data_IF_673984640878
#
_entry.id   IF_673984640878
#
_cell.length_a   1.000
_cell.length_b   1.000
_cell.length_c   1.000
_cell.angle_alpha   90.00
_cell.angle_beta   90.00
_cell.angle_gamma   90.00
#
_symmetry.space_group_name_H-M   'P 1'
#
loop_
_entity.id
_entity.type
_entity.pdbx_description
1 polymer ?
#
# COMPACT_ATOMS: atom_id res chain seq x y z
N UNK A 1 -21.77 4.26 23.86
CA UNK A 1 -21.22 5.01 22.68
C UNK A 1 -20.57 4.14 21.93
N UNK A 2 -20.79 4.44 20.44
CA UNK A 2 -20.05 4.01 19.54
C UNK A 2 -18.68 4.06 19.09
N UNK A 3 -18.08 3.36 19.10
CA UNK A 3 -16.39 2.85 19.23
C UNK A 3 -16.15 3.46 17.54
N UNK A 4 -15.60 4.74 17.33
CA UNK A 4 -15.24 4.91 15.98
C UNK A 4 -14.36 3.94 15.60
N UNK A 5 -14.33 3.64 14.01
CA UNK A 5 -13.45 2.96 13.21
C UNK A 5 -11.82 3.41 13.06
N UNK A 6 -11.80 4.63 12.88
CA UNK A 6 -10.54 5.04 12.48
C UNK A 6 -10.52 6.72 13.14
N UNK A 7 -9.69 7.35 13.99
CA UNK A 7 -9.48 8.38 13.97
C UNK A 7 -8.77 9.17 13.53
N UNK A 8 -8.28 10.58 13.22
CA UNK A 8 -7.59 11.48 12.49
C UNK A 8 -7.04 12.43 13.55
N UNK A 9 -6.24 12.81 13.64
CA UNK A 9 -5.90 14.12 13.78
C UNK A 9 -4.56 14.55 13.09
N UNK A 10 -4.64 16.19 13.09
CA UNK A 10 -4.15 17.06 12.39
C UNK A 10 -3.99 18.86 13.11
N UNK A 11 -3.24 19.55 12.91
CA UNK A 11 -2.99 21.27 13.53
C UNK A 11 -2.66 21.70 12.57
N UNK A 12 -3.54 22.53 12.04
CA UNK A 12 -3.24 24.04 10.74
C UNK A 12 -2.26 24.45 11.46
N UNK A 13 -1.47 24.76 12.36
CA UNK A 13 -0.36 25.12 13.20
C UNK A 13 0.91 24.52 12.26
N UNK A 14 1.13 23.43 12.19
CA UNK A 14 1.89 22.68 11.41
C UNK A 14 2.16 23.58 10.13
N UNK A 15 1.58 24.15 9.47
CA UNK A 15 1.93 24.87 8.25
C UNK A 15 2.36 26.37 8.71
N UNK A 16 3.00 26.22 9.49
CA UNK A 16 3.44 27.55 10.08
C UNK A 16 5.52 26.99 10.23
N UNK A 17 5.59 25.91 10.25
CA UNK A 17 6.53 25.28 9.97
C UNK A 17 7.06 25.23 8.63
N UNK A 18 7.97 26.48 8.52
CA UNK A 18 8.15 27.28 7.10
C UNK A 18 9.28 28.46 7.44
N UNK A 19 10.29 27.92 6.26
CA UNK A 19 11.48 28.88 6.21
C UNK A 19 11.20 29.98 4.57
N UNK A 20 11.01 31.33 4.75
CA UNK A 20 10.25 31.84 3.09
C UNK A 20 12.10 32.39 2.76
N UNK A 21 12.76 31.68 3.54
CA UNK A 21 14.24 32.22 3.09
C UNK A 21 14.99 30.97 1.89
N UNK A 22 14.07 29.77 1.96
CA UNK A 22 14.30 28.31 1.96
C UNK A 22 12.94 27.92 0.83
N UNK A 23 12.48 28.99 -0.18
CA UNK A 23 11.12 28.66 -0.14
C UNK A 23 10.86 27.77 -1.42
N UNK A 24 12.07 27.54 -1.94
CA UNK A 24 12.47 26.43 -2.85
C UNK A 24 12.60 24.51 -1.82
N UNK A 25 12.52 24.48 -0.76
CA UNK A 25 12.80 23.03 -0.42
C UNK A 25 11.47 22.16 -0.70
N UNK A 26 10.97 21.21 -1.01
CA UNK A 26 9.88 19.81 -1.26
C UNK A 26 9.36 19.88 -0.16
N UNK A 27 9.90 20.00 1.03
CA UNK A 27 9.14 19.70 2.42
C UNK A 27 8.70 21.34 2.68
N UNK A 28 6.87 21.46 2.22
CA UNK A 28 6.91 22.42 2.70
C UNK A 28 5.21 22.50 3.13
N UNK A 29 4.41 23.56 3.77
CA UNK A 29 3.08 23.57 3.93
C UNK A 29 1.66 22.64 3.26
N UNK A 30 2.00 22.92 2.17
CA UNK A 30 0.87 22.40 1.18
C UNK A 30 1.03 20.74 1.23
N UNK A 31 1.65 20.19 1.88
CA UNK A 31 1.66 18.39 1.55
C UNK A 31 0.89 18.16 3.02
N UNK A 32 0.71 19.25 3.95
CA UNK A 32 -1.04 19.03 4.96
C UNK A 32 -2.01 19.93 4.32
N UNK A 33 -2.00 20.95 3.65
CA UNK A 33 -2.65 21.29 3.81
C UNK A 33 -4.18 20.58 2.57
N UNK A 34 -3.30 20.03 1.31
CA UNK A 34 -3.90 19.53 0.02
C UNK A 34 -4.17 18.48 0.56
N UNK A 35 -3.68 17.51 1.39
CA UNK A 35 -4.00 16.13 1.99
C UNK A 35 -5.24 16.51 2.64
N UNK A 36 -5.48 17.28 3.58
CA UNK A 36 -5.94 17.48 4.48
C UNK A 36 -7.56 17.64 3.71
N UNK A 37 -7.20 18.64 2.93
CA UNK A 37 -8.98 19.04 1.86
C UNK A 37 -9.02 18.18 1.10
N UNK A 38 -8.35 16.85 0.69
CA UNK A 38 -8.79 16.38 0.17
C UNK A 38 -9.47 15.16 0.52
N UNK A 39 -8.78 14.71 1.40
CA UNK A 39 -9.35 14.12 3.01
C UNK A 39 -10.99 14.09 3.24
N UNK A 40 -10.77 15.94 3.14
CA UNK A 40 -12.51 16.62 3.68
C UNK A 40 -13.25 16.35 2.62
N UNK A 41 -12.85 16.65 1.32
CA UNK A 41 -13.83 16.71 0.07
C UNK A 41 -14.34 15.62 -0.64
N UNK A 42 -13.36 14.14 0.06
CA UNK A 42 -13.88 12.79 -0.33
C UNK A 42 -14.69 12.52 0.40
N UNK A 43 -14.99 13.02 1.65
CA UNK A 43 -15.64 12.92 2.74
C UNK A 43 -15.18 11.73 4.10
N UNK A 44 -14.18 11.74 3.69
CA UNK A 44 -13.31 10.78 4.72
C UNK A 44 -13.44 10.77 6.29
N UNK A 45 -13.25 12.27 6.42
CA UNK A 45 -12.94 12.87 7.45
C UNK A 45 -14.30 12.66 8.51
N UNK A 46 -15.38 12.69 7.51
CA UNK A 46 -17.14 12.75 8.39
C UNK A 46 -17.07 11.42 8.92
N UNK A 47 -16.35 10.65 8.48
CA UNK A 47 -16.27 9.10 9.21
C UNK A 47 -14.90 8.99 9.98
N UNK A 48 -15.08 9.47 10.36
CA UNK A 48 -13.55 9.97 11.63
C UNK A 48 -13.53 10.02 12.79
N UNK A 49 -13.08 9.72 13.73
CA UNK A 49 -13.09 10.68 14.75
C UNK A 49 -12.23 11.47 15.32
N UNK A 50 -12.39 12.73 15.00
CA UNK A 50 -11.28 13.54 14.88
C UNK A 50 -11.11 13.80 16.51
N UNK A 51 -9.77 13.50 16.50
CA UNK A 51 -9.07 13.98 17.75
C UNK A 51 -8.41 15.34 17.91
N UNK A 52 -8.31 16.11 19.08
CA UNK A 52 -8.08 17.59 19.56
C UNK A 52 -6.23 16.99 19.47
N UNK A 53 -4.93 18.04 19.02
CA UNK A 53 -3.99 18.13 18.70
C UNK A 53 -3.60 18.15 20.15
N UNK A 54 -2.56 18.00 20.55
CA UNK A 54 -1.61 18.59 21.66
C UNK A 54 -0.54 18.61 21.53
N UNK A 55 0.30 19.49 22.02
CA UNK A 55 1.94 19.50 21.88
C UNK A 55 2.78 17.98 22.80
N UNK A 56 3.49 17.57 22.30
CA UNK A 56 4.49 17.07 22.92
C UNK A 56 5.06 17.31 24.06
N UNK A 57 5.31 17.08 25.25
CA UNK A 57 6.10 16.96 26.55
C UNK A 57 7.60 17.09 26.47
N UNK A 58 8.40 18.01 26.80
CA UNK A 58 9.74 17.39 27.36
C UNK A 58 9.65 15.98 27.64
N UNK A 59 9.61 15.83 28.53
CA UNK A 59 9.59 14.45 29.10
C UNK A 59 9.39 13.08 27.80
N UNK A 60 8.02 13.68 27.31
CA UNK A 60 7.48 12.44 26.19
C UNK A 60 8.77 12.80 24.76
N UNK A 61 9.32 13.67 24.15
CA UNK A 61 10.35 13.94 23.50
C UNK A 61 11.61 13.53 24.08
N UNK A 62 12.07 13.56 25.74
CA UNK A 62 13.08 13.06 26.22
C UNK A 62 12.95 11.35 26.02
N UNK A 63 12.04 10.35 25.90
CA UNK A 63 12.03 9.74 25.65
C UNK A 63 13.00 8.43 24.96
N UNK A 64 13.25 9.18 23.48
CA UNK A 64 14.31 8.86 22.62
C UNK A 64 15.12 9.80 21.90
N UNK A 65 14.93 11.07 22.80
CA UNK A 65 15.77 12.36 22.16
C UNK A 65 17.02 13.02 23.35
N UNK A 66 17.77 13.53 23.45
CA UNK A 66 18.52 14.20 24.61
C UNK A 66 17.87 15.38 24.65
N UNK A 67 18.51 16.09 26.06
CA UNK A 67 18.08 17.57 26.69
C UNK A 67 18.72 17.98 25.76
N UNK A 68 19.57 17.45 25.43
CA UNK A 68 20.58 18.86 24.61
C UNK A 68 19.84 19.16 23.14
N UNK A 69 19.16 17.91 22.71
CA UNK A 69 18.80 17.76 21.43
C UNK A 69 17.08 19.03 21.49
N UNK A 70 16.64 18.79 22.15
CA UNK A 70 15.78 19.38 22.64
C UNK A 70 15.98 20.93 22.81
N UNK A 71 16.57 21.41 23.32
CA UNK A 71 17.28 22.78 23.75
C UNK A 71 17.60 23.52 22.73
N UNK A 72 18.40 22.54 22.16
CA UNK A 72 18.97 22.99 20.16
C UNK A 72 17.67 23.45 19.46
N UNK A 73 16.62 22.80 19.64
CA UNK A 73 15.43 22.85 18.74
C UNK A 73 14.85 24.14 19.60
N UNK A 74 14.92 24.22 20.77
CA UNK A 74 14.05 25.17 21.27
C UNK A 74 14.52 27.02 21.22
N UNK A 75 15.73 26.21 21.21
CA UNK A 75 16.30 28.25 21.14
C UNK A 75 16.28 28.61 19.48
N UNK A 76 15.87 28.34 18.59
CA UNK A 76 15.30 28.58 17.37
C UNK A 76 14.24 29.39 18.05
N UNK A 77 13.23 29.39 18.68
CA UNK A 77 12.02 30.09 19.21
C UNK A 77 12.29 31.49 18.83
N UNK A 78 13.31 32.35 20.22
CA UNK A 78 14.21 33.25 20.34
C UNK A 78 14.79 33.98 19.23
N UNK A 79 15.58 33.30 18.25
CA UNK A 79 16.10 34.03 16.41
C UNK A 79 15.10 34.56 15.41
N UNK A 80 15.94 35.62 15.53
CA UNK A 80 15.84 35.97 14.34
C UNK A 80 15.11 34.66 12.66
N UNK A 81 14.64 35.37 11.72
CA UNK A 81 14.43 34.56 10.46
C UNK A 81 15.91 34.26 9.87
N UNK A 82 16.70 35.09 10.14
CA UNK A 82 17.86 35.19 9.36
C UNK A 82 19.28 34.36 10.55
N UNK A 83 18.79 34.75 11.72
CA UNK A 83 19.58 34.19 12.64
C UNK A 83 19.55 32.45 13.02
N UNK A 84 17.84 32.14 12.30
CA UNK A 84 17.91 30.73 12.32
C UNK A 84 18.12 30.24 11.10
N UNK A 85 18.30 30.62 10.20
CA UNK A 85 18.73 30.50 8.57
C UNK A 85 20.49 29.96 8.88
N UNK A 86 20.54 30.86 9.16
CA UNK A 86 22.20 30.76 9.43
C UNK A 86 22.45 29.19 10.51
N UNK A 87 21.66 29.32 11.38
CA UNK A 87 21.72 28.08 12.43
C UNK A 87 21.43 26.85 11.57
N UNK A 88 20.48 26.82 11.13
CA UNK A 88 19.72 25.79 9.93
C UNK A 88 21.25 24.94 9.25
N UNK A 89 21.47 26.12 8.49
CA UNK A 89 23.06 25.51 7.92
C UNK A 89 23.81 24.44 8.41
N UNK A 90 24.00 24.97 9.88
CA UNK A 90 25.06 24.61 11.27
C UNK A 90 24.16 23.11 11.70
N UNK A 91 23.20 23.36 11.63
CA UNK A 91 22.33 21.84 12.18
C UNK A 91 22.26 20.96 11.15
N UNK A 92 21.64 21.30 9.94
CA UNK A 92 21.23 20.55 8.88
C UNK A 92 20.97 21.27 7.82
N UNK A 93 21.81 21.25 6.29
CA UNK A 93 21.60 22.54 5.30
C UNK A 93 20.20 21.69 5.00
N UNK A 94 20.12 20.81 4.61
CA UNK A 94 19.00 20.51 3.84
C UNK A 94 17.72 20.82 4.53
N UNK A 95 17.59 20.76 5.80
CA UNK A 95 16.29 20.50 6.62
C UNK A 95 16.03 22.10 6.82
N UNK A 96 14.17 22.16 6.33
CA UNK A 96 14.02 23.13 7.02
C UNK A 96 13.79 24.17 8.31
N UNK A 97 14.15 24.62 8.55
CA UNK A 97 14.03 25.05 10.50
C UNK A 97 13.75 26.80 10.23
N UNK A 98 13.04 26.93 11.04
CA UNK A 98 12.25 28.11 10.86
C UNK A 98 12.14 28.38 12.62
N UNK A 99 11.50 29.55 12.72
CA UNK A 99 11.28 30.19 13.95
C UNK A 99 10.10 29.23 14.75
N UNK A 100 9.04 28.99 14.10
CA UNK A 100 7.92 28.24 14.38
C UNK A 100 8.48 26.56 14.47
N UNK A 101 9.66 26.05 14.50
CA UNK A 101 9.85 24.67 14.37
C UNK A 101 9.73 24.06 15.60
N UNK A 102 10.01 24.40 16.94
CA UNK A 102 10.26 23.44 17.97
C UNK A 102 8.42 23.38 18.31
N UNK A 103 7.78 24.65 17.75
CA UNK A 103 6.12 24.88 18.19
C UNK A 103 5.60 23.36 17.59
N UNK A 104 6.05 23.31 16.23
CA UNK A 104 5.14 22.73 15.12
C UNK A 104 5.67 21.20 15.72
N UNK A 105 6.76 20.99 15.54
CA UNK A 105 7.84 19.41 15.69
C UNK A 105 6.76 18.83 16.98
N UNK A 106 6.57 19.51 17.81
CA UNK A 106 5.65 19.16 19.51
C UNK A 106 4.19 18.96 19.42
N UNK A 107 3.97 19.89 18.07
CA UNK A 107 2.47 19.25 17.69
C UNK A 107 2.42 18.07 17.04
N UNK A 108 3.37 18.12 15.77
CA UNK A 108 3.54 16.39 14.99
C UNK A 108 3.58 15.46 16.00
N UNK A 109 4.53 15.32 17.05
CA UNK A 109 4.51 14.08 18.12
C UNK A 109 3.84 14.38 19.03
N UNK A 110 2.79 14.90 19.30
CA UNK A 110 2.10 15.16 20.15
C UNK A 110 0.31 14.53 19.51
N UNK A 111 0.41 15.28 18.33
CA UNK A 111 -1.04 14.79 17.57
C UNK A 111 -0.77 12.71 16.99
N UNK A 112 0.93 12.71 16.91
CA UNK A 112 0.73 10.77 17.04
C UNK A 112 0.34 10.44 18.09
N UNK A 113 0.79 10.93 19.33
CA UNK A 113 0.15 10.69 20.73
C UNK A 113 -1.02 9.99 20.83
N UNK A 114 -1.53 11.16 20.52
CA UNK A 114 -3.31 11.45 20.54
C UNK A 114 -3.46 10.02 20.06
N UNK A 115 -3.68 9.82 18.55
CA UNK A 115 -3.70 8.91 17.78
C UNK A 115 -3.47 7.24 18.93
N UNK A 116 -2.60 7.31 18.71
CA UNK A 116 -2.12 5.88 19.80
C UNK A 116 -2.62 5.66 21.04
N UNK A 117 -2.92 6.41 21.70
CA UNK A 117 -3.99 6.71 22.61
C UNK A 117 -5.29 6.50 21.95
N UNK A 118 -5.95 6.55 21.13
CA UNK A 118 -7.44 6.20 21.18
C UNK A 118 -7.38 5.16 20.63
N UNK A 119 -5.85 4.45 20.10
CA UNK A 119 -5.92 3.61 19.61
C UNK A 119 -5.90 1.97 20.36
N UNK A 120 -4.62 2.13 21.33
CA UNK A 120 -4.61 1.64 22.75
C UNK A 120 -6.03 1.18 23.46
N UNK A 121 -6.48 2.68 23.98
CA UNK A 121 -7.53 2.38 24.59
C UNK A 121 -8.68 1.76 24.09
N UNK A 122 -9.26 2.20 22.84
CA UNK A 122 -10.12 1.10 21.74
C UNK A 122 -11.24 2.06 21.84
N UNK A 123 -10.61 3.69 21.75
CA UNK A 123 -11.68 4.61 21.21
C UNK A 123 -11.91 4.69 19.84
N UNK A 124 -10.65 4.01 19.00
CA UNK A 124 -10.95 4.15 17.84
C UNK A 124 -10.33 2.45 17.93
N UNK A 125 -10.32 1.69 16.31
CA UNK A 125 -10.05 0.46 16.42
C UNK A 125 -8.15 0.41 15.44
N UNK A 126 -8.31 1.38 14.78
CA UNK A 126 -6.63 2.15 14.00
C UNK A 126 -6.79 3.86 14.14
N UNK A 127 -6.00 4.54 13.08
CA UNK A 127 -5.89 6.11 13.26
C UNK A 127 -4.84 6.38 12.22
N UNK A 128 -4.82 7.96 11.68
CA UNK A 128 -4.19 8.23 10.96
C UNK A 128 -3.79 10.22 11.33
N UNK A 129 -2.47 10.04 11.74
CA UNK A 129 -1.83 11.12 11.77
C UNK A 129 -0.97 11.89 10.71
N UNK A 130 -1.99 13.12 10.45
CA UNK A 130 -1.52 14.09 9.34
C UNK A 130 -0.28 14.88 10.01
N UNK A 131 0.98 15.03 10.07
CA UNK A 131 1.48 15.71 10.36
C UNK A 131 3.12 16.02 10.13
N UNK A 132 3.28 17.01 10.09
CA UNK A 132 4.73 17.89 9.66
C UNK A 132 5.19 18.81 10.99
N UNK A 133 6.19 18.66 11.16
CA UNK A 133 7.26 18.06 10.36
C UNK A 133 7.59 16.56 10.53
N UNK A 134 8.36 15.55 9.10
CA UNK A 134 8.39 14.31 9.47
C UNK A 134 9.24 14.07 10.57
N UNK A 135 9.79 12.94 10.85
CA UNK A 135 10.39 12.14 12.08
C UNK A 135 11.20 11.28 12.20
N UNK A 136 11.38 10.20 11.09
CA UNK A 136 11.93 8.67 10.72
C UNK A 136 13.88 9.04 10.96
N UNK A 137 14.23 10.37 10.13
CA UNK A 137 16.20 10.61 9.78
C UNK A 137 16.32 11.30 11.18
N UNK A 138 15.39 11.66 12.19
CA UNK A 138 15.58 12.36 13.64
C UNK A 138 16.36 11.21 14.53
N UNK A 139 18.00 11.09 14.62
CA UNK A 139 18.29 10.40 15.94
C UNK A 139 18.47 10.98 17.33
N UNK A 140 18.70 10.44 18.28
CA UNK A 140 18.77 10.86 19.73
C UNK A 140 19.42 12.26 19.62
N UNK A 141 20.01 12.95 18.76
CA UNK A 141 21.21 14.14 18.62
C UNK A 141 20.93 14.69 18.09
N UNK A 142 20.58 14.30 16.64
CA UNK A 142 20.73 14.76 15.16
C UNK A 142 19.08 15.08 14.55
N UNK A 143 18.72 16.76 14.01
CA UNK A 143 17.74 16.60 12.70
C UNK A 143 18.60 16.38 11.78
N UNK A 144 17.93 15.37 11.41
CA UNK A 144 18.47 14.92 9.20
C UNK A 144 17.32 14.91 8.27
N UNK A 145 17.15 15.36 7.15
CA UNK A 145 16.57 14.50 6.55
C UNK A 145 14.86 15.26 6.51
N UNK A 146 14.91 16.52 6.75
CA UNK A 146 13.91 17.36 7.13
C UNK A 146 13.10 17.18 8.58
N UNK A 147 13.57 16.11 9.32
CA UNK A 147 13.26 15.51 10.09
C UNK A 147 13.73 16.23 11.39
N UNK A 148 12.70 16.91 12.54
CA UNK A 148 13.39 18.14 13.51
C UNK A 148 13.14 16.93 15.43
N UNK A 149 12.40 16.03 14.86
CA UNK A 149 11.79 14.92 16.34
C UNK A 149 11.69 13.84 16.09
N UNK A 150 12.07 12.17 15.87
CA UNK A 150 11.27 11.09 15.80
C UNK A 150 10.52 10.76 16.37
N UNK A 151 8.92 11.04 15.46
CA UNK A 151 7.34 10.92 15.81
C UNK A 151 7.01 9.53 16.14
N UNK A 152 7.35 8.49 14.97
CA UNK A 152 7.03 7.27 15.53
C UNK A 152 7.89 6.51 16.40
N UNK A 153 9.33 6.80 16.65
CA UNK A 153 10.09 6.14 17.94
C UNK A 153 9.29 7.13 19.18
N UNK A 154 9.52 7.87 19.39
CA UNK A 154 8.25 8.79 20.54
C UNK A 154 7.34 8.05 21.01
N UNK A 155 6.44 7.70 19.91
CA UNK A 155 5.43 7.06 19.89
C UNK A 155 5.45 6.00 20.02
N UNK A 156 6.32 5.08 19.84
CA UNK A 156 6.56 3.58 20.10
C UNK A 156 6.89 3.59 21.54
N UNK A 157 8.03 4.27 21.73
CA UNK A 157 8.08 4.48 23.87
C UNK A 157 7.63 5.05 24.43
N UNK A 158 6.56 5.62 23.89
CA UNK A 158 5.80 6.16 24.88
C UNK A 158 4.72 5.28 25.13
N UNK A 159 4.17 4.02 23.97
CA UNK A 159 3.47 3.19 24.20
C UNK A 159 4.04 2.24 24.89
N UNK A 160 5.20 1.68 24.67
CA UNK A 160 5.85 0.69 25.75
C UNK A 160 6.06 1.09 27.28
N UNK A 161 6.26 2.39 27.60
CA UNK A 161 6.17 2.84 29.07
C UNK A 161 5.16 3.21 29.33
N UNK A 162 4.45 4.49 28.77
CA UNK A 162 2.97 4.76 29.45
C UNK A 162 1.47 3.62 29.30
N UNK A 163 1.49 2.97 28.09
CA UNK A 163 0.61 1.75 28.09
C UNK A 163 1.28 0.31 28.58
N UNK A 164 2.50 0.30 28.62
CA UNK A 164 3.17 -1.32 29.45
C UNK A 164 3.01 -2.00 28.11
N UNK A 165 3.26 -1.76 26.88
CA UNK A 165 3.11 -2.55 25.57
C UNK A 165 4.39 -3.47 25.83
N UNK A 166 5.02 -4.58 25.22
CA UNK A 166 5.94 -5.01 25.10
C UNK A 166 6.08 -5.23 23.85
N UNK A 167 5.12 -4.80 22.46
CA UNK A 167 5.77 -5.45 21.01
C UNK A 167 5.02 -4.72 20.09
N UNK A 168 6.22 -3.27 19.75
CA UNK A 168 5.95 -2.44 18.81
C UNK A 168 6.60 -2.57 17.59
N UNK A 169 5.58 -2.72 16.09
CA UNK A 169 5.86 -2.66 14.96
C UNK A 169 5.84 -1.28 14.55
N UNK A 170 7.48 -0.94 14.21
CA UNK A 170 7.21 0.31 12.83
C UNK A 170 7.64 -0.02 11.97
N UNK A 171 6.64 -0.04 11.00
CA UNK A 171 6.88 0.21 9.36
C UNK A 171 7.57 1.28 8.59
N UNK A 172 8.27 0.83 8.20
CA UNK A 172 8.64 2.82 7.70
C UNK A 172 8.71 1.78 5.66
N UNK A 173 7.54 2.87 5.05
CA UNK A 173 7.89 2.70 3.88
C UNK A 173 8.26 4.00 2.95
N UNK A 174 8.44 4.46 3.70
CA UNK A 174 8.97 6.27 3.45
C UNK A 174 9.71 5.38 1.88
N UNK A 175 10.54 6.28 1.09
CA UNK A 175 11.58 5.50 -0.02
C UNK A 175 12.79 6.39 0.72
N UNK A 176 13.20 6.67 1.54
CA UNK A 176 14.11 7.19 2.56
C UNK A 176 14.38 5.90 3.25
N UNK A 177 15.39 5.64 3.71
CA UNK A 177 16.07 4.97 5.11
C UNK A 177 15.50 5.61 6.65
N UNK A 178 14.74 5.44 7.36
CA UNK A 178 14.48 6.01 8.43
C UNK A 178 15.47 5.90 9.45
N UNK A 179 17.19 6.00 9.40
CA UNK A 179 18.01 5.74 9.83
C UNK A 179 18.05 6.49 11.42
N UNK A 180 16.96 7.34 11.41
CA UNK A 180 17.04 7.95 13.38
C UNK A 180 16.23 6.87 13.53
N UNK A 181 15.36 6.38 12.94
CA UNK A 181 14.59 4.83 13.91
C UNK A 181 15.26 3.77 14.13
N UNK A 182 16.17 3.93 13.11
CA UNK A 182 16.56 2.51 13.39
C UNK A 182 18.16 2.94 14.43
N UNK A 183 18.41 3.92 13.85
CA UNK A 183 19.31 4.08 15.79
C UNK A 183 19.13 4.05 16.94
N UNK A 184 17.87 4.41 16.86
CA UNK A 184 17.42 4.31 18.32
C UNK A 184 16.97 3.17 18.90
N UNK A 185 16.32 2.75 18.05
CA UNK A 185 16.16 0.79 18.29
C UNK A 185 16.94 -0.22 18.10
N UNK A 186 18.36 0.19 17.63
CA UNK A 186 19.49 -0.90 16.94
C UNK A 186 19.81 -1.59 18.11
N UNK A 187 19.45 -2.09 19.38
CA UNK A 187 19.55 -3.06 20.56
C UNK A 187 18.06 -3.35 20.54
N UNK A 188 17.30 -2.55 20.77
CA UNK A 188 15.64 -3.10 21.55
C UNK A 188 15.32 -4.17 20.93
N UNK A 189 15.12 -5.11 21.15
CA UNK A 189 13.78 -6.42 20.81
C UNK A 189 12.33 -5.65 21.38
N UNK A 190 12.00 -4.99 21.91
CA UNK A 190 10.82 -4.35 21.88
C UNK A 190 9.97 -3.58 20.85
N UNK A 191 10.96 -3.50 19.74
CA UNK A 191 10.40 -3.09 18.94
C UNK A 191 11.37 -3.36 17.74
N UNK A 192 10.18 -3.73 16.95
CA UNK A 192 10.32 -4.78 15.25
C UNK A 192 10.72 -3.50 14.25
N UNK A 193 11.77 -2.75 13.48
CA UNK A 193 11.80 -1.72 12.62
C UNK A 193 11.87 -2.49 11.22
N UNK A 194 11.28 -2.48 10.55
CA UNK A 194 11.08 -2.80 9.05
C UNK A 194 11.39 -1.43 8.22
N UNK A 195 12.01 -1.36 6.86
CA UNK A 195 12.21 -0.35 6.51
C UNK A 195 12.68 -0.53 5.01
N UNK A 196 11.90 -0.59 4.16
CA UNK A 196 11.89 -0.46 2.65
C UNK A 196 12.07 0.76 1.94
N UNK A 197 13.16 0.63 1.25
CA UNK A 197 13.58 2.61 0.72
C UNK A 197 14.92 2.35 -0.61
N UNK A 198 15.12 3.32 -1.50
CA UNK A 198 16.09 2.95 -2.27
C UNK A 198 17.41 3.29 -1.85
N UNK A 199 18.48 2.82 -1.68
CA UNK A 199 19.52 2.46 -1.46
C UNK A 199 20.48 2.19 -2.73
N UNK A 200 21.60 3.27 -2.63
CA UNK A 200 22.74 3.30 -2.83
C UNK A 200 23.93 3.99 -2.23
N UNK A 201 25.27 3.92 -2.01
CA UNK A 201 25.95 5.39 -1.39
C UNK A 201 25.34 6.81 -2.29
N UNK A 202 25.20 6.91 -3.22
CA UNK A 202 24.37 8.16 -3.93
C UNK A 202 23.08 8.78 -3.17
N UNK A 203 22.49 7.99 -2.40
CA UNK A 203 20.54 7.76 -2.51
C UNK A 203 21.41 8.56 -0.45
N UNK A 204 20.24 9.57 -0.35
CA UNK A 204 20.06 10.26 1.21
C UNK A 204 19.51 8.68 1.79
N UNK A 205 20.07 8.56 3.00
CA UNK A 205 20.90 9.23 3.91
C UNK A 205 23.09 8.50 3.49
N UNK A 206 23.08 8.35 2.42
CA UNK A 206 24.55 8.72 2.21
C UNK A 206 25.06 6.82 2.75
N UNK A 207 24.88 6.18 3.41
CA UNK A 207 25.23 5.40 4.49
C UNK A 207 25.15 3.98 4.59
N UNK A 208 26.45 3.04 4.60
CA UNK A 208 25.94 1.75 4.46
C UNK A 208 25.08 0.55 5.68
N UNK A 209 24.75 1.71 6.45
CA UNK A 209 23.87 1.08 7.60
C UNK A 209 22.30 1.03 7.17
N UNK A 210 22.02 1.05 6.29
CA UNK A 210 20.68 1.15 5.65
C UNK A 210 20.73 -0.26 4.61
N UNK A 211 21.97 -1.06 4.33
CA UNK A 211 21.80 -2.25 3.75
C UNK A 211 21.15 -3.29 4.66
N UNK A 212 20.94 -4.73 4.18
CA UNK A 212 19.96 -5.63 4.40
C UNK A 212 21.06 -5.70 5.79
N UNK A 213 22.50 -6.54 5.63
CA UNK A 213 23.23 -6.96 6.50
C UNK A 213 23.09 -5.95 8.23
N UNK A 214 22.60 -5.08 8.42
CA UNK A 214 22.37 -4.12 9.40
C UNK A 214 20.72 -4.36 9.92
N UNK A 215 21.08 -5.72 10.46
CA UNK A 215 20.16 -6.18 11.96
C UNK A 215 20.21 -5.74 13.25
N UNK A 216 20.17 -4.95 13.59
CA UNK A 216 20.63 -4.80 14.88
C UNK A 216 21.56 -5.28 15.99
N UNK A 217 21.79 -4.85 17.00
CA UNK A 217 22.88 -5.58 17.50
C UNK A 217 22.45 -5.95 19.77
N UNK A 218 23.14 -6.57 19.88
CA UNK A 218 22.86 -7.01 21.15
C UNK A 218 21.23 -7.77 21.37
N UNK A 219 20.68 -7.32 22.58
CA UNK A 219 18.98 -7.97 22.22
C UNK A 219 18.40 -7.56 21.70
N UNK A 220 18.35 -6.66 20.42
CA UNK A 220 17.86 -5.97 19.11
C UNK A 220 17.86 -6.61 18.35
N UNK A 221 19.18 -7.69 17.81
CA UNK A 221 19.81 -8.18 16.76
C UNK A 221 18.31 -9.41 15.92
N UNK A 222 18.30 -9.22 15.05
CA UNK A 222 17.29 -9.54 14.23
C UNK A 222 15.96 -8.39 14.26
N UNK A 223 16.05 -7.80 14.82
CA UNK A 223 14.67 -6.69 15.04
C UNK A 223 15.06 -5.28 14.20
N UNK A 224 16.15 -5.60 13.80
CA UNK A 224 15.88 -4.64 12.44
C UNK A 224 16.09 -4.97 10.98
N UNK A 225 15.06 -4.28 9.97
CA UNK A 225 15.13 -4.88 8.75
C UNK A 225 15.39 -3.98 7.88
N UNK A 226 16.17 -3.80 6.90
CA UNK A 226 16.15 -3.15 6.05
C UNK A 226 16.07 -3.51 4.42
N UNK A 227 14.96 -3.47 3.68
CA UNK A 227 14.71 -3.81 2.52
C UNK A 227 15.68 -2.81 1.51
N UNK A 228 16.41 -3.02 1.19
CA UNK A 228 17.34 -2.00 0.07
C UNK A 228 17.10 -2.25 -1.21
N UNK A 229 16.28 -1.37 -1.65
CA UNK A 229 16.08 -1.17 -3.03
C UNK A 229 16.95 -0.34 -4.17
N UNK A 230 17.82 -1.49 -4.63
CA UNK A 230 19.13 -1.21 -5.61
C UNK A 230 18.78 -0.53 -6.96
N UNK A 231 17.63 -0.56 -7.82
CA UNK A 231 17.33 0.23 -8.71
C UNK A 231 15.89 0.76 -8.57
N UNK A 232 15.90 1.56 -9.44
CA UNK A 232 14.60 2.37 -9.54
C UNK A 232 14.00 2.01 -10.03
N UNK A 233 12.44 3.22 -9.84
CA UNK A 233 11.06 2.02 -10.71
C UNK A 233 10.88 1.42 -10.06
N UNK A 234 10.90 0.99 -8.76
CA UNK A 234 9.59 -0.18 -8.19
C UNK A 234 8.18 -0.06 -8.13
N UNK A 235 7.55 -0.71 -8.43
CA UNK A 235 6.50 -0.69 -8.39
C UNK A 235 5.52 -1.28 -7.20
N UNK A 236 4.18 -1.51 -7.40
CA UNK A 236 2.74 -2.28 -6.75
C UNK A 236 3.41 -3.66 -6.48
N UNK A 237 3.95 -4.39 -7.42
CA UNK A 237 4.63 -6.01 -7.12
C UNK A 237 5.82 -6.24 -6.65
N UNK A 238 6.86 -5.02 -6.28
CA UNK A 238 8.04 -5.35 -5.54
C UNK A 238 7.35 -5.26 -4.24
N UNK A 239 6.59 -4.21 -3.96
CA UNK A 239 6.61 -3.65 -2.71
C UNK A 239 5.34 -4.86 -1.96
N UNK A 240 4.50 -5.29 -2.86
CA UNK A 240 3.70 -6.55 -2.49
C UNK A 240 4.48 -7.64 -2.06
N UNK A 241 5.59 -8.05 -2.85
CA UNK A 241 6.36 -9.13 -2.71
C UNK A 241 7.14 -8.98 -1.43
N UNK A 242 7.44 -7.89 -1.25
CA UNK A 242 8.20 -7.62 0.36
C UNK A 242 7.28 -7.64 1.44
N UNK A 243 6.02 -7.56 1.28
CA UNK A 243 4.87 -7.54 2.11
C UNK A 243 4.66 -8.96 2.51
N UNK A 244 4.89 -9.84 1.14
CA UNK A 244 4.72 -11.75 1.45
C UNK A 244 5.37 -12.42 2.06
N UNK A 245 6.55 -12.01 1.31
CA UNK A 245 7.56 -12.24 1.53
C UNK A 245 8.59 -12.30 2.56
N UNK A 246 8.46 -11.46 3.51
CA UNK A 246 9.23 -10.84 4.50
C UNK A 246 8.48 -10.31 5.39
N UNK A 247 7.91 -9.63 5.08
CA UNK A 247 7.33 -8.55 6.13
C UNK A 247 6.10 -8.77 7.32
N UNK A 248 5.29 -9.66 6.50
CA UNK A 248 3.78 -10.54 7.05
C UNK A 248 4.17 -11.61 7.53
N UNK A 249 5.10 -12.46 7.27
CA UNK A 249 5.93 -13.41 7.78
C UNK A 249 6.31 -13.26 9.39
N UNK A 250 7.34 -11.99 9.17
CA UNK A 250 8.38 -11.52 10.16
C UNK A 250 7.25 -10.66 11.28
N UNK A 251 6.34 -10.42 11.20
CA UNK A 251 5.58 -9.42 12.18
C UNK A 251 4.10 -10.13 12.39
N UNK A 252 4.14 -11.39 11.60
CA UNK A 252 2.91 -12.59 12.62
C UNK A 252 3.48 -13.30 13.42
N UNK A 253 4.92 -13.31 13.41
CA UNK A 253 5.77 -14.41 14.39
C UNK A 253 6.04 -13.71 15.32
N UNK A 254 6.64 -12.33 15.45
CA UNK A 254 6.60 -11.21 16.13
C UNK A 254 5.56 -10.43 17.38
N UNK A 255 4.11 -10.54 16.00
CA UNK A 255 3.01 -10.51 16.94
C UNK A 255 2.96 -9.10 17.69
N UNK A 256 3.14 -7.84 16.70
CA UNK A 256 2.98 -6.56 17.77
C UNK A 256 1.38 -6.38 18.16
N UNK A 257 1.59 -5.87 19.47
CA UNK A 257 0.57 -4.99 20.10
C UNK A 257 0.26 -3.62 19.22
N UNK A 258 0.73 -3.12 19.06
CA UNK A 258 0.29 -2.12 18.09
C UNK A 258 1.21 -1.68 16.89
N UNK A 259 0.73 -1.53 15.67
CA UNK A 259 1.62 -0.83 14.15
C UNK A 259 1.60 0.64 14.41
N UNK A 260 2.44 1.30 14.18
CA UNK A 260 3.01 2.56 13.59
C UNK A 260 3.64 2.65 12.30
N UNK A 261 3.10 3.02 11.52
CA UNK A 261 3.36 3.40 10.24
C UNK A 261 3.96 4.73 9.78
N UNK A 262 5.31 4.45 9.72
CA UNK A 262 5.89 5.78 8.87
C UNK A 262 5.79 5.50 7.31
N UNK A 263 4.64 6.61 7.26
CA UNK A 263 4.15 6.64 5.92
C UNK A 263 4.46 7.72 4.83
N UNK A 264 5.99 7.30 4.61
CA UNK A 264 6.37 8.81 3.37
C UNK A 264 5.57 8.19 2.01
N UNK A 265 5.29 9.24 1.19
CA UNK A 265 4.62 8.91 -0.02
C UNK A 265 5.38 9.00 -1.10
N UNK A 266 6.56 9.15 -1.07
CA UNK A 266 7.49 9.79 -1.82
C UNK A 266 8.45 8.27 -2.62
N UNK A 267 7.52 7.05 -2.37
CA UNK A 267 8.17 5.78 -3.60
C UNK A 267 6.70 6.29 -4.41
N UNK A 268 5.88 6.89 -4.38
CA UNK A 268 4.79 7.06 -5.30
C UNK A 268 5.26 7.76 -6.93
N UNK A 269 4.14 7.03 -7.77
CA UNK A 269 4.66 7.02 -9.12
C UNK A 269 4.24 9.24 -9.08
N UNK A 270 5.17 9.57 -9.59
CA UNK A 270 5.16 10.93 -9.98
C UNK A 270 5.89 11.59 -8.62
N UNK A 271 6.59 11.14 -7.85
CA UNK A 271 7.01 11.87 -6.80
C UNK A 271 8.66 12.63 -7.32
N UNK A 272 8.83 13.67 -6.47
CA UNK A 272 10.19 14.42 -7.12
C UNK A 272 11.46 13.60 -6.86
N UNK A 273 11.38 12.90 -5.65
CA UNK A 273 12.50 12.42 -5.25
C UNK A 273 12.60 10.91 -4.98
N UNK A 274 11.60 10.02 -4.87
CA UNK A 274 11.73 8.47 -4.57
C UNK A 274 11.97 7.81 -5.67
N UNK A 275 11.89 8.24 -7.15
CA UNK A 275 12.32 7.71 -8.49
C UNK A 275 11.64 6.30 -8.63
N UNK A 276 10.56 6.15 -7.76
CA UNK A 276 10.12 4.66 -7.89
C UNK A 276 8.19 5.00 -8.91
N UNK A 277 7.14 4.68 -8.40
CA UNK A 277 6.23 4.05 -9.45
C UNK A 277 5.04 3.67 -8.08
N UNK A 278 5.21 3.86 -7.17
CA UNK A 278 4.16 3.06 -6.07
C UNK A 278 2.75 3.77 -6.02
N UNK A 279 1.42 2.46 -6.50
CA UNK A 279 0.17 3.68 -6.50
C UNK A 279 -0.71 3.66 -5.46
N UNK A 280 -1.44 4.38 -5.40
CA UNK A 280 -1.77 4.82 -3.99
C UNK A 280 -2.88 3.78 -4.01
N UNK A 281 -3.14 2.83 -4.41
CA UNK A 281 -3.91 1.77 -4.23
C UNK A 281 -3.14 0.96 -3.99
N UNK A 282 -1.78 0.64 -3.83
CA UNK A 282 -0.76 -0.32 -3.33
C UNK A 282 -0.65 0.16 -2.03
N UNK A 283 -0.43 1.24 -1.34
CA UNK A 283 -0.32 1.95 -0.43
C UNK A 283 -1.89 1.49 0.47
N UNK A 284 -3.05 1.47 -0.37
CA UNK A 284 -3.76 0.88 0.23
C UNK A 284 -4.16 -0.28 0.81
N UNK A 285 -3.46 -1.26 -0.26
CA UNK A 285 -3.30 -2.80 0.09
C UNK A 285 -2.31 -3.48 0.92
N UNK A 286 -1.51 -2.09 1.27
CA UNK A 286 -0.21 -2.46 2.17
C UNK A 286 -0.93 -2.32 3.96
N UNK A 287 -1.93 -1.23 3.65
CA UNK A 287 -2.68 -0.76 5.08
C UNK A 287 -3.56 -1.83 5.40
N UNK A 288 -4.29 -2.48 4.27
CA UNK A 288 -5.12 -3.77 4.19
C UNK A 288 -4.41 -4.59 4.93
N UNK A 289 -3.66 -5.32 4.23
CA UNK A 289 -2.54 -6.14 4.90
C UNK A 289 -2.52 -6.14 6.57
N UNK A 290 -1.67 -4.92 7.01
CA UNK A 290 -1.40 -4.68 7.89
C UNK A 290 -2.58 -4.81 8.79
N UNK A 291 -4.07 -4.26 8.70
CA UNK A 291 -4.77 -4.43 9.70
C UNK A 291 -5.49 -5.55 9.85
N UNK A 292 -4.92 -6.67 9.14
CA UNK A 292 -5.10 -7.86 10.07
C UNK A 292 -3.81 -8.22 11.09
N UNK A 293 -3.16 -7.49 11.30
CA UNK A 293 -2.17 -8.20 12.35
C UNK A 293 -2.64 -6.91 13.67
N UNK A 294 -2.03 -7.05 14.85
CA UNK A 294 -2.18 -6.13 16.09
C UNK A 294 -3.63 -5.69 16.45
N UNK A 295 -4.37 -7.16 15.97
CA UNK A 295 -6.35 -6.81 16.17
C UNK A 295 -6.61 -5.54 15.56
N UNK A 296 -6.35 -5.01 14.10
CA UNK A 296 -6.45 -3.86 13.76
C UNK A 296 -5.79 -2.60 14.04
N UNK A 297 -4.78 -2.92 15.68
CA UNK A 297 -4.16 -1.34 16.00
C UNK A 297 -3.17 -1.26 15.14
N UNK A 298 -3.63 0.31 13.76
CA UNK A 298 -2.57 0.29 12.64
C UNK A 298 -2.48 1.96 13.11
N UNK A 299 -1.77 2.83 13.52
CA UNK A 299 -1.54 4.03 12.93
C UNK A 299 -0.56 4.93 12.09
N UNK A 300 -1.45 5.23 11.20
CA UNK A 300 -0.64 6.02 9.84
C UNK A 300 -0.13 7.31 10.15
N UNK A 301 0.93 7.68 9.76
CA UNK A 301 1.83 9.04 10.26
C UNK A 301 2.00 9.21 8.84
N UNK A 302 2.16 10.46 8.85
CA UNK A 302 2.79 11.28 7.52
C UNK A 302 4.45 11.24 7.51
N UNK A 303 5.43 11.17 7.10
CA UNK A 303 6.73 10.91 6.74
C UNK A 303 7.03 12.29 5.64
N UNK A 304 7.88 11.54 4.26
CA UNK A 304 7.60 12.30 3.27
C UNK A 304 6.75 12.29 2.23
N UNK A 305 7.13 12.09 0.93
CA UNK A 305 6.23 12.63 -0.20
C UNK A 305 5.80 13.89 -1.01
N UNK A 306 6.35 14.61 -2.00
CA UNK A 306 6.67 15.64 -2.43
C UNK A 306 6.29 16.16 -4.00
N UNK A 307 5.26 15.29 -4.44
CA UNK A 307 4.25 15.37 -5.20
C UNK A 307 3.27 15.60 -4.14
N UNK A 308 2.57 17.03 -3.92
CA UNK A 308 1.34 17.32 -3.31
C UNK A 308 -0.16 16.42 -3.71
N UNK A 309 -0.45 16.29 -4.54
CA UNK A 309 -1.20 15.73 -4.93
C UNK A 309 -1.16 14.08 -4.91
N UNK A 310 -0.10 13.31 -4.93
CA UNK A 310 0.36 12.10 -4.74
C UNK A 310 0.07 11.57 -3.21
N UNK A 311 0.71 12.75 -2.00
CA UNK A 311 0.17 12.27 -1.36
C UNK A 311 -0.66 12.55 -0.57
N UNK A 312 -1.69 13.61 -1.00
CA UNK A 312 -3.10 13.33 -0.94
C UNK A 312 -3.86 12.20 -1.21
N UNK A 313 -3.66 11.88 -2.77
CA UNK A 313 -4.08 10.76 -3.12
C UNK A 313 -3.60 8.98 -2.49
N UNK A 314 -2.69 8.79 -2.24
CA UNK A 314 -1.79 7.91 -1.51
C UNK A 314 -2.58 7.84 0.30
N UNK A 315 -2.70 8.64 0.71
CA UNK A 315 -3.08 8.93 2.27
C UNK A 315 -4.85 8.75 2.10
N UNK A 316 -5.65 9.22 1.53
CA UNK A 316 -7.06 9.45 0.76
C UNK A 316 -7.28 7.33 0.76
N UNK A 317 -6.36 6.70 0.25
CA UNK A 317 -6.12 5.02 -0.21
C UNK A 317 -6.19 5.01 1.58
N UNK A 318 -5.12 4.95 2.63
CA UNK A 318 -4.55 4.60 3.61
C UNK A 318 -6.13 5.05 4.58
N UNK A 319 -6.90 5.63 4.41
CA UNK A 319 -7.75 6.43 5.09
C UNK A 319 -8.90 5.88 4.56
N UNK A 320 -9.12 5.08 3.74
CA UNK A 320 -10.55 4.83 2.96
C UNK A 320 -10.70 3.19 3.85
N UNK A 321 -9.37 2.61 3.40
CA UNK A 321 -9.38 1.15 4.16
C UNK A 321 -8.99 1.05 5.22
N UNK A 322 -8.49 2.27 6.25
CA UNK A 322 -8.56 2.05 7.47
C UNK A 322 -10.27 1.97 8.01
N UNK A 323 -11.09 3.36 6.77
CA UNK A 323 -12.41 2.75 7.78
C UNK A 323 -13.42 1.99 7.21
N UNK A 324 -12.50 1.03 6.60
CA UNK A 324 -13.10 -0.48 5.79
C UNK A 324 -13.64 -0.30 4.92
N UNK A 325 -13.25 0.62 3.68
CA UNK A 325 -13.67 0.75 2.30
C UNK A 325 -12.96 -0.42 1.64
N UNK A 326 -13.58 -0.90 0.64
CA UNK A 326 -12.71 -2.01 -0.13
C UNK A 326 -11.63 -1.51 -0.75
N UNK A 327 -10.39 -2.50 -1.01
CA UNK A 327 -9.16 -2.03 -1.54
C UNK A 327 -9.57 -1.90 -3.17
N UNK A 328 -8.49 -0.65 -3.72
CA UNK A 328 -9.02 -0.99 -5.37
C UNK A 328 -7.79 -1.84 -5.66
N UNK A 329 -8.24 -1.97 -6.54
CA UNK A 329 -7.47 -3.80 -7.24
C UNK A 329 -6.25 -2.95 -8.08
N UNK A 330 -4.68 -3.74 -7.61
CA UNK A 330 -3.43 -3.82 -7.88
C UNK A 330 -3.69 -4.39 -9.16
N UNK A 331 -3.31 -4.16 -10.17
CA UNK A 331 -3.23 -4.95 -11.58
C UNK A 331 -2.03 -5.62 -12.53
N UNK A 332 -0.94 -4.87 -11.86
CA UNK A 332 0.46 -5.44 -12.11
C UNK A 332 0.89 -6.14 -10.76
N UNK A 333 1.35 -7.35 -11.31
CA UNK A 333 1.59 -8.35 -10.05
C UNK A 333 3.10 -9.01 -10.11
N UNK A 334 3.84 -8.85 -10.99
CA UNK A 334 4.86 -9.16 -11.59
C UNK A 334 5.86 -8.18 -10.81
N UNK A 335 6.92 -8.89 -9.65
CA UNK A 335 7.85 -8.44 -9.14
C UNK A 335 9.34 -8.12 -9.90
N UNK A 336 10.32 -7.33 -9.91
CA UNK A 336 11.58 -7.40 -10.46
C UNK A 336 12.34 -8.00 -10.02
N UNK A 337 13.29 -8.68 -10.86
CA UNK A 337 14.13 -9.96 -10.43
C UNK A 337 15.54 -8.45 -9.37
N UNK A 338 15.15 -7.51 -9.47
CA UNK A 338 15.86 -6.26 -8.54
C UNK A 338 15.48 -6.66 -7.10
N UNK A 339 14.05 -6.20 -7.17
CA UNK A 339 13.17 -6.55 -5.50
C UNK A 339 13.32 -7.61 -5.06
N UNK A 340 13.07 -8.73 -5.93
CA UNK A 340 12.87 -10.20 -5.41
C UNK A 340 14.87 -10.62 -4.67
N UNK A 341 15.63 -10.24 -5.38
CA UNK A 341 17.02 -9.75 -5.18
C UNK A 341 17.67 -9.10 -3.18
N UNK A 342 16.45 -7.94 -3.54
CA UNK A 342 16.93 -7.39 -2.23
C UNK A 342 15.90 -8.10 -1.18
N UNK A 343 14.60 -8.50 -1.14
CA UNK A 343 14.09 -9.32 -0.32
C UNK A 343 14.79 -10.55 -0.04
N UNK A 344 15.20 -11.48 -1.11
CA UNK A 344 16.05 -12.27 -0.78
C UNK A 344 17.28 -12.15 0.18
N UNK A 345 18.24 -11.15 -0.38
CA UNK A 345 19.23 -9.98 1.16
C UNK A 345 19.11 -10.47 2.37
N UNK A 346 17.56 -9.60 2.49
CA UNK A 346 17.10 -9.47 3.67
C UNK A 346 16.27 -10.75 4.67
N UNK A 347 16.00 -11.17 3.72
CA UNK A 347 15.66 -12.22 4.12
C UNK A 347 16.57 -13.22 4.89
N UNK A 348 17.50 -13.76 4.14
CA UNK A 348 18.97 -14.10 4.45
C UNK A 348 19.91 -13.55 5.68
N UNK A 349 19.68 -12.36 5.59
CA UNK A 349 20.38 -11.44 6.88
C UNK A 349 19.29 -11.72 8.58
N UNK A 350 18.13 -11.65 8.25
CA UNK A 350 17.44 -12.07 9.85
C UNK A 350 17.05 -13.57 9.78
N UNK A 351 17.08 -14.25 8.95
CA UNK A 351 17.01 -15.90 8.82
C UNK A 351 17.35 -16.11 10.42
N UNK A 352 18.33 -16.68 10.69
CA UNK A 352 18.37 -17.09 11.97
C UNK A 352 17.68 -16.87 13.36
N UNK A 353 16.66 -15.67 13.07
CA UNK A 353 16.05 -14.69 14.25
C UNK A 353 14.70 -14.89 14.22
N UNK A 354 14.35 -16.01 13.09
CA UNK A 354 12.64 -15.77 12.62
C UNK A 354 12.72 -17.07 12.44
N UNK A 355 11.55 -18.02 13.06
CA UNK A 355 11.63 -19.24 12.30
C UNK A 355 10.29 -19.43 11.01
N UNK A 356 10.13 -18.57 10.94
CA UNK A 356 8.98 -18.04 9.64
C UNK A 356 9.48 -17.94 8.69
N UNK A 357 10.99 -17.66 8.47
CA UNK A 357 11.81 -17.45 7.43
C UNK A 357 12.69 -19.24 7.18
N UNK A 358 12.05 -20.17 7.16
CA UNK A 358 12.70 -21.36 6.87
C UNK A 358 13.32 -21.51 5.33
N UNK A 359 14.57 -22.17 5.27
CA UNK A 359 15.09 -22.81 4.03
C UNK A 359 13.90 -23.46 2.96
N UNK A 360 13.17 -24.05 3.64
CA UNK A 360 12.13 -24.76 2.85
C UNK A 360 11.40 -23.61 1.72
N UNK A 361 10.80 -23.68 0.57
CA UNK A 361 10.53 -22.93 -0.45
C UNK A 361 8.92 -22.64 0.89
N UNK A 362 8.83 -21.93 1.63
CA UNK A 362 6.97 -21.60 1.85
C UNK A 362 7.07 -21.72 0.47
N UNK A 363 5.70 -23.04 0.08
CA UNK A 363 5.23 -23.08 -0.95
C UNK A 363 4.31 -22.01 -1.07
N UNK A 364 4.75 -21.11 -2.06
CA UNK A 364 3.67 -20.03 -2.60
C UNK A 364 2.69 -20.68 -3.58
N UNK A 365 1.99 -20.70 -2.67
CA UNK A 365 0.17 -20.94 -2.45
C UNK A 365 -0.72 -19.73 -2.83
N UNK A 366 0.11 -19.40 -4.14
CA UNK A 366 -0.68 -18.43 -5.34
C UNK A 366 -0.44 -19.22 -6.64
N UNK A 367 -1.09 -20.41 -6.51
CA UNK A 367 -1.44 -21.69 -7.68
C UNK A 367 -2.79 -20.80 -7.79
N UNK A 368 -3.16 -20.18 -8.61
CA UNK A 368 -4.41 -20.60 -9.12
C UNK A 368 -4.89 -22.07 -8.95
N UNK A 369 -5.63 -22.47 -8.31
CA UNK A 369 -5.82 -24.11 -8.37
C UNK A 369 -7.04 -24.21 -9.20
N UNK A 370 -6.50 -23.98 -10.80
CA UNK A 370 -7.49 -23.79 -11.61
C UNK A 370 -6.72 -23.81 -13.13
N UNK A 371 -6.69 -24.38 -14.16
CA UNK A 371 -6.08 -24.02 -15.14
C UNK A 371 -6.64 -22.77 -15.61
N UNK A 372 -5.28 -21.55 -16.02
CA UNK A 372 -6.11 -20.53 -16.46
C UNK A 372 -7.30 -20.60 -17.80
N UNK A 373 -8.45 -20.90 -17.70
CA UNK A 373 -9.11 -21.03 -18.62
C UNK A 373 -8.45 -20.01 -19.44
N UNK A 374 -7.97 -20.13 -20.65
CA UNK A 374 -7.46 -19.17 -21.74
C UNK A 374 -8.48 -18.51 -22.25
N UNK A 375 -8.91 -17.20 -21.55
CA UNK A 375 -9.95 -16.76 -22.28
C UNK A 375 -9.49 -16.25 -23.46
N UNK A 376 -9.66 -16.67 -24.52
CA UNK A 376 -9.57 -16.52 -26.06
C UNK A 376 -10.60 -15.59 -26.41
N UNK A 377 -9.90 -14.10 -26.24
CA UNK A 377 -10.99 -13.36 -27.07
C UNK A 377 -11.36 -13.56 -28.18
N UNK A 378 -12.67 -13.06 -28.58
CA UNK A 378 -13.55 -13.84 -29.50
C UNK A 378 -12.73 -13.31 -30.58
N UNK A 379 -12.57 -14.07 -32.04
CA UNK A 379 -12.35 -12.94 -33.10
C UNK A 379 -13.31 -12.18 -33.53
N UNK A 380 -13.38 -10.68 -33.71
CA UNK A 380 -14.52 -10.09 -33.78
C UNK A 380 -14.66 -10.15 -36.11
N UNK A 381 -15.93 -9.93 -36.54
CA UNK A 381 -16.35 -10.25 -37.28
C UNK A 381 -15.49 -11.05 -38.49
N UNK A 382 -15.71 -12.56 -38.02
CA UNK A 382 -15.35 -13.83 -38.70
C UNK A 382 -16.22 -13.96 -40.19
N UNK A 383 -15.56 -14.13 -41.30
CA UNK A 383 -16.30 -14.05 -42.38
C UNK A 383 -16.94 -15.19 -42.65
N UNK A 384 -17.16 -16.21 -41.66
CA UNK A 384 -17.90 -17.12 -41.48
C UNK A 384 -19.45 -16.87 -41.02
N UNK A 385 -19.25 -16.34 -39.83
CA UNK A 385 -20.75 -15.51 -39.25
C UNK A 385 -21.57 -15.48 -39.97
N UNK A 386 -21.47 -14.74 -41.68
CA UNK A 386 -22.57 -14.63 -42.45
C UNK A 386 -23.41 -15.62 -43.32
N UNK A 387 -23.03 -17.26 -42.93
CA UNK A 387 -23.40 -18.70 -42.91
C UNK A 387 -24.19 -19.05 -42.71
N UNK A 388 -24.22 -18.50 -41.96
CA UNK A 388 -25.49 -19.18 -40.63
C UNK A 388 -26.89 -18.59 -41.53
N UNK A 389 -28.21 -19.60 -40.91
CA UNK A 389 -29.36 -19.30 -41.28
C UNK A 389 -30.19 -18.73 -40.36
N UNK A 390 -31.28 -18.41 -41.00
CA UNK A 390 -32.20 -17.20 -40.32
C UNK A 390 -32.70 -18.35 -39.45
N UNK A 391 -33.45 -17.73 -38.05
CA UNK A 391 -34.26 -18.36 -37.09
C UNK A 391 -35.43 -18.79 -37.71
N UNK A 392 -36.21 -20.02 -37.19
CA UNK A 392 -36.91 -20.46 -37.64
C UNK A 392 -38.21 -19.74 -37.35
N UNK A 393 -39.50 -19.65 -37.53
CA UNK A 393 -40.79 -18.72 -37.16
C UNK A 393 -41.47 -18.73 -35.56
N UNK A 394 -40.71 -20.04 -35.47
CA UNK A 394 -41.45 -20.85 -34.06
C UNK A 394 -40.60 -20.87 -33.00
N UNK A 395 -38.92 -19.97 -33.21
CA UNK A 395 -37.75 -19.96 -32.55
C UNK A 395 -37.39 -21.11 -31.96
N UNK A 396 -36.38 -20.97 -30.92
CA UNK A 396 -35.47 -22.09 -30.92
C UNK A 396 -35.71 -22.96 -29.48
N UNK A 397 -36.78 -22.33 -28.87
CA UNK A 397 -37.30 -22.86 -27.88
C UNK A 397 -37.75 -24.22 -27.56
N UNK A 398 -38.34 -25.11 -28.36
CA UNK A 398 -38.98 -26.14 -28.24
C UNK A 398 -37.45 -27.61 -29.10
N UNK A 399 -36.02 -26.93 -29.66
CA UNK A 399 -35.00 -27.34 -29.47
C UNK A 399 -34.43 -26.98 -28.42
N UNK A 400 -34.23 -25.93 -27.30
CA UNK A 400 -33.37 -26.05 -26.70
C UNK A 400 -33.82 -26.92 -25.44
N UNK A 401 -35.30 -26.89 -25.26
CA UNK A 401 -35.72 -27.85 -24.16
C UNK A 401 -35.14 -29.22 -24.18
N UNK A 402 -34.46 -29.83 -24.75
CA UNK A 402 -33.59 -31.38 -24.95
C UNK A 402 -32.77 -30.89 -24.92
N UNK A 403 -31.52 -29.47 -24.76
CA UNK A 403 -30.11 -29.65 -24.62
C UNK A 403 -30.27 -30.10 -22.68
N UNK A 404 -28.69 -30.66 -23.02
CA UNK A 404 -28.44 -31.25 -21.42
C UNK A 404 -26.83 -31.26 -21.44
N UNK A 405 -26.24 -31.60 -20.36
CA UNK A 405 -24.39 -31.83 -20.17
C UNK A 405 -24.17 -32.72 -21.89
N UNK A 406 -24.62 -33.66 -22.31
CA UNK A 406 -24.23 -33.89 -23.50
C UNK A 406 -24.51 -33.34 -24.08
N UNK A 407 -25.73 -32.59 -24.90
CA UNK A 407 -26.19 -31.91 -25.86
C UNK A 407 -26.25 -30.58 -25.54
N UNK A 408 -24.91 -30.16 -25.47
CA UNK A 408 -24.78 -28.82 -24.98
C UNK A 408 -24.31 -28.05 -26.31
N UNK A 409 -24.30 -28.52 -27.28
CA UNK A 409 -24.26 -27.24 -28.63
C UNK A 409 -25.32 -27.08 -29.37
N UNK A 410 -25.06 -26.19 -30.36
CA UNK A 410 -26.04 -26.10 -31.28
C UNK A 410 -25.32 -25.58 -32.76
N UNK A 411 -26.30 -26.19 -33.76
CA UNK A 411 -25.73 -26.06 -35.46
C UNK A 411 -26.49 -24.64 -35.41
N UNK A 412 -25.29 -23.63 -35.71
CA UNK A 412 -26.58 -22.21 -36.52
C UNK A 412 -26.87 -22.28 -37.82
N UNK A 413 -26.52 -23.64 -38.66
CA UNK A 413 -27.26 -23.58 -39.99
C UNK A 413 -28.32 -24.43 -40.45
N UNK A 414 -28.57 -25.21 -39.09
CA UNK A 414 -29.85 -26.26 -39.32
C UNK A 414 -30.17 -26.48 -37.40
N UNK A 415 -30.17 -25.64 -36.61
CA UNK A 415 -30.40 -25.85 -35.39
C UNK A 415 -30.78 -27.17 -34.35
N UNK A 416 -29.72 -27.93 -35.29
CA UNK A 416 -29.39 -29.34 -34.56
C UNK A 416 -28.83 -29.31 -33.10
N UNK A 417 -28.99 -29.90 -32.10
CA UNK A 417 -28.59 -30.26 -30.93
C UNK A 417 -27.14 -31.67 -31.25
N UNK A 418 -26.08 -31.02 -30.54
CA UNK A 418 -24.96 -31.36 -30.73
C UNK A 418 -24.08 -31.51 -29.62
N UNK A 419 -23.39 -32.79 -29.05
CA UNK A 419 -22.25 -33.17 -28.04
C UNK A 419 -20.95 -32.41 -28.41
N UNK A 420 -20.61 -31.94 -28.99
CA UNK A 420 -19.25 -31.07 -29.71
C UNK A 420 -19.12 -30.56 -30.85
N UNK A 421 -18.49 -29.40 -30.52
CA UNK A 421 -18.28 -28.45 -31.45
C UNK A 421 -18.26 -28.28 -32.58
N UNK A 422 -16.93 -29.67 -33.00
CA UNK A 422 -16.26 -30.04 -33.70
C UNK A 422 -16.86 -31.71 -34.33
N UNK A 423 -17.70 -31.84 -34.03
CA UNK A 423 -18.61 -33.33 -33.98
C UNK A 423 -18.59 -33.76 -35.99
N UNK A 424 -19.18 -35.17 -35.52
CA UNK A 424 -19.33 -35.49 -37.03
C UNK A 424 -20.54 -34.98 -38.04
N UNK A 425 -21.54 -34.45 -37.47
CA UNK A 425 -22.35 -33.25 -37.89
C UNK A 425 -21.77 -32.57 -38.38
N UNK A 426 -20.94 -31.34 -38.01
CA UNK A 426 -20.50 -30.60 -38.86
C UNK A 426 -19.24 -30.70 -40.23
N UNK A 427 -18.73 -32.03 -40.21
CA UNK A 427 -18.14 -32.00 -41.25
C UNK A 427 -18.47 -32.80 -41.97
N UNK A 428 -20.01 -33.49 -41.87
CA UNK A 428 -20.72 -34.84 -42.72
C UNK A 428 -21.53 -33.54 -43.73
N UNK A 429 -22.18 -32.84 -43.14
CA UNK A 429 -22.99 -31.08 -43.35
C UNK A 429 -22.88 -29.78 -43.87
N UNK A 430 -21.27 -30.32 -44.03
CA UNK A 430 -20.31 -29.01 -43.99
C UNK A 430 -20.58 -27.63 -43.57
N UNK A 431 -21.14 -27.67 -42.37
CA UNK A 431 -21.90 -26.56 -41.43
C UNK A 431 -20.09 -26.45 -40.69
N UNK A 432 -20.33 -24.76 -40.59
CA UNK A 432 -19.04 -24.07 -39.49
C UNK A 432 -19.30 -23.45 -38.44
N UNK A 433 -20.61 -23.20 -38.19
CA UNK A 433 -20.81 -22.21 -37.02
C UNK A 433 -21.84 -23.21 -36.27
N UNK A 434 -21.18 -23.20 -34.93
CA UNK A 434 -21.57 -23.59 -33.31
C UNK A 434 -22.04 -22.90 -32.27
N UNK A 435 -23.43 -22.66 -31.56
CA UNK A 435 -23.12 -22.44 -30.47
C UNK A 435 -23.17 -23.20 -29.15
N UNK A 436 -22.64 -23.13 -28.32
CA UNK A 436 -22.51 -23.18 -26.96
C UNK A 436 -23.95 -22.77 -26.21
N UNK A 437 -24.95 -23.62 -25.99
CA UNK A 437 -26.35 -23.17 -25.55
C UNK A 437 -26.41 -23.06 -23.68
N UNK A 438 -25.37 -23.19 -23.09
CA UNK A 438 -25.13 -23.29 -21.85
C UNK A 438 -24.10 -22.25 -21.44
N UNK A 439 -22.89 -21.65 -22.35
CA UNK A 439 -21.93 -20.91 -21.82
C UNK A 439 -21.92 -19.93 -22.81
N UNK A 440 -23.18 -19.81 -23.88
CA UNK A 440 -23.03 -18.78 -25.35
C UNK A 440 -21.62 -18.64 -26.04
N UNK A 441 -21.22 -19.47 -25.67
CA UNK A 441 -19.77 -19.42 -26.96
C UNK A 441 -20.09 -19.66 -27.59
N UNK A 442 -19.99 -18.68 -29.11
CA UNK A 442 -20.17 -19.26 -30.55
C UNK A 442 -18.48 -19.64 -31.04
N UNK A 443 -18.46 -21.29 -31.36
CA UNK A 443 -17.43 -21.71 -32.09
C UNK A 443 -17.27 -21.94 -33.83
N UNK A 444 -16.65 -21.56 -34.51
CA UNK A 444 -16.61 -20.97 -35.79
C UNK A 444 -15.33 -22.80 -36.45
N UNK A 445 -15.46 -23.43 -37.15
CA UNK A 445 -14.58 -24.25 -37.18
C UNK A 445 -13.32 -24.06 -38.45
N UNK A 446 -13.86 -23.28 -39.14
CA UNK A 446 -12.94 -22.81 -40.36
C UNK A 446 -11.91 -21.54 -39.71
N UNK A 447 -11.98 -21.06 -38.35
CA UNK A 447 -11.15 -20.57 -37.50
C UNK A 447 -10.80 -20.96 -36.73
N UNK A 448 -11.07 -22.69 -36.10
CA UNK A 448 -10.87 -22.72 -35.04
C UNK A 448 -11.00 -21.79 -33.50
N UNK A 449 -11.78 -20.93 -33.50
CA UNK A 449 -11.82 -20.24 -32.78
C UNK A 449 -12.98 -19.61 -32.64
N UNK A 450 -13.69 -19.59 -31.23
CA UNK A 450 -14.59 -18.72 -30.49
C UNK A 450 -14.73 -17.02 -31.14
N UNK A 451 -15.81 -16.72 -31.70
CA UNK A 451 -16.21 -15.47 -32.78
C UNK A 451 -17.23 -14.88 -32.37
N UNK A 452 -17.52 -13.54 -33.10
CA UNK A 452 -18.65 -12.68 -32.59
C UNK A 452 -18.62 -11.60 -33.56
N UNK A 453 -19.95 -11.93 -34.55
CA UNK A 453 -20.21 -10.59 -35.27
C UNK A 453 -22.19 -10.81 -34.65
N UNK A 454 -22.23 -9.75 -35.67
CA UNK A 454 -23.65 -9.07 -35.06
C UNK A 454 -24.76 -10.00 -35.36
N UNK A 455 -24.58 -11.13 -36.98
CA UNK A 455 -25.89 -11.74 -37.11
C UNK A 455 -25.68 -13.01 -36.48
N UNK A 456 -25.09 -13.30 -35.50
CA UNK A 456 -25.61 -14.41 -34.55
C UNK A 456 -26.22 -13.90 -33.32
N UNK A 457 -26.44 -12.30 -33.19
CA UNK A 457 -27.19 -11.55 -31.98
C UNK A 457 -28.90 -12.53 -32.09
N UNK A 458 -29.61 -12.27 -32.75
CA UNK A 458 -30.93 -12.91 -33.05
C UNK A 458 -31.03 -14.55 -32.27
N UNK A 459 -29.79 -15.25 -32.29
CA UNK A 459 -30.08 -16.59 -32.09
C UNK A 459 -29.24 -16.53 -30.79
N UNK A 460 -28.42 -15.77 -30.17
CA UNK A 460 -28.16 -15.36 -29.06
C UNK A 460 -28.93 -15.10 -28.48
N UNK A 461 -29.78 -14.55 -28.49
CA UNK A 461 -31.03 -13.75 -27.84
C UNK A 461 -32.18 -14.66 -27.91
N UNK A 462 -32.03 -15.94 -28.56
CA UNK A 462 -33.25 -16.72 -28.23
C UNK A 462 -33.16 -18.17 -27.40
N UNK A 463 -30.99 -18.18 -27.61
CA UNK A 463 -31.14 -18.94 -26.31
C UNK A 463 -30.91 -18.39 -24.88
N UNK A 464 -30.70 -17.09 -24.98
CA UNK A 464 -30.54 -15.95 -23.71
C UNK A 464 -31.80 -16.29 -22.83
N UNK A 465 -33.22 -15.87 -23.90
CA UNK A 465 -34.37 -15.91 -23.29
C UNK A 465 -34.88 -17.20 -22.81
N UNK A 466 -34.35 -18.62 -23.21
CA UNK A 466 -34.49 -19.99 -22.72
C UNK A 466 -33.71 -19.85 -21.50
N UNK A 467 -32.26 -19.48 -21.28
CA UNK A 467 -31.70 -19.71 -19.94
C UNK A 467 -32.55 -18.81 -18.91
N UNK A 468 -33.11 -17.70 -19.48
CA UNK A 468 -33.79 -16.95 -18.30
C UNK A 468 -35.16 -17.29 -18.04
N UNK A 469 -35.63 -18.03 -19.30
CA UNK A 469 -37.30 -18.65 -18.98
C UNK A 469 -37.48 -19.49 -17.86
N UNK A 470 -36.06 -20.31 -17.97
CA UNK A 470 -35.83 -21.66 -17.29
C UNK A 470 -35.91 -21.34 -15.38
N UNK A 471 -34.94 -20.54 -15.30
CA UNK A 471 -35.51 -19.70 -13.55
C UNK A 471 -36.48 -19.86 -12.73
#
# INVERSE_FOLDING_TARGET
MGSYRTCYVTDEKMLEHWNDLKRWMPERPDRLRVAHQMLKSKGLLDRCLILKSRSATDEEIGLVHTRKHIETIRATENMTLEEVTRTNYAIDPITTIGTETNRCARLAAGCLLEAVDAVITGRCRNGVALIRPPGHHSGPEKVSGFCIFNNAAIAAEYALQKHGLKRVLILDWDVHHGNGTQEIFYSDNRVLYISLHRYSLKIFPFTEIADAPNIGEGPGKGYNINIPWRKPAMKDADYLAAMYHLILPVASEFNPEIIIVSAGFDSAIGDLLGDCSVTPACYGLMTSLLSNLARGKVVVQLEGGYNVDMVAECLSSCTAVLLGDPCTPVTYMKASKSALASIEKAKQAVQPYWACLTAEDTPIVLEPTGSIEKWQMPLRNCSHASSISDLPPEGLHGRLCRADDTLKWMCLHCFELLSDENGSHMKQAEHVIAINVKEMKVWCQECQWVITHEALVPALAEVRKWQVGSA
#
